data_IF_333197814595
#
_entry.id   IF_333197814595
#
_cell.length_a   1.000
_cell.length_b   1.000
_cell.length_c   1.000
_cell.angle_alpha   90.00
_cell.angle_beta   90.00
_cell.angle_gamma   90.00
#
_symmetry.space_group_name_H-M   'P 1'
#
loop_
_entity.id
_entity.type
_entity.pdbx_description
1 polymer ?
#
# COMPACT_ATOMS: atom_id res chain seq x y z
N UNK A 1 -18.25 12.77 -20.24
CA UNK A 1 -17.32 12.37 -18.86
C UNK A 1 -17.52 10.97 -18.79
N UNK A 2 -16.70 10.26 -18.38
CA UNK A 2 -17.24 9.13 -17.63
C UNK A 2 -16.18 8.68 -16.37
N UNK A 3 -16.95 7.77 -15.55
CA UNK A 3 -16.41 7.89 -14.10
C UNK A 3 -15.29 6.43 -14.33
N UNK A 4 -14.71 6.67 -13.58
CA UNK A 4 -13.37 5.55 -13.47
C UNK A 4 -12.91 5.41 -12.22
N UNK A 5 -12.51 4.25 -12.01
CA UNK A 5 -11.61 4.00 -10.78
C UNK A 5 -10.21 4.70 -10.55
N UNK A 6 -10.07 5.70 -9.43
CA UNK A 6 -8.86 6.62 -9.53
C UNK A 6 -7.24 5.64 -9.16
N UNK A 7 -6.58 5.86 -9.32
CA UNK A 7 -5.32 5.28 -8.55
C UNK A 7 -4.80 5.34 -7.56
N UNK A 8 -4.77 4.46 -6.80
CA UNK A 8 -4.33 5.08 -5.08
C UNK A 8 -2.72 4.63 -5.03
N UNK A 9 -2.33 5.88 -4.32
CA UNK A 9 -0.65 5.59 -4.12
C UNK A 9 -0.58 5.32 -2.76
N UNK A 10 -1.27 6.02 -2.11
CA UNK A 10 -1.47 5.57 -0.52
C UNK A 10 -2.68 5.84 0.39
N UNK A 11 -2.84 5.72 1.16
CA UNK A 11 -3.94 5.31 2.70
C UNK A 11 -3.49 4.88 3.50
N UNK A 12 -4.29 6.12 4.70
CA UNK A 12 -3.66 6.21 5.80
C UNK A 12 -4.82 6.45 6.90
N UNK A 13 -5.12 5.67 8.09
CA UNK A 13 -5.85 5.74 9.09
C UNK A 13 -5.23 6.86 10.15
N UNK A 14 -5.74 7.92 10.27
CA UNK A 14 -5.98 8.97 11.30
C UNK A 14 -6.70 8.95 12.39
N UNK A 15 -6.00 8.98 13.80
CA UNK A 15 -6.84 9.32 14.81
C UNK A 15 -6.79 9.95 15.87
N UNK A 16 -7.80 10.92 16.06
CA UNK A 16 -7.07 12.39 16.57
C UNK A 16 -7.06 12.42 18.08
N UNK A 17 -6.77 12.85 18.82
CA UNK A 17 -6.37 12.89 20.34
C UNK A 17 -7.79 13.21 21.11
N UNK A 18 -8.91 13.03 20.66
CA UNK A 18 -10.29 13.21 21.20
C UNK A 18 -10.86 12.17 21.82
N UNK A 19 -11.61 12.69 22.62
CA UNK A 19 -12.50 11.34 23.37
C UNK A 19 -13.92 11.81 23.23
N UNK A 20 -14.84 10.62 22.75
CA UNK A 20 -14.19 9.68 21.46
C UNK A 20 -13.48 9.67 20.90
N UNK A 21 -12.31 9.20 20.28
CA UNK A 21 -11.21 9.45 18.54
C UNK A 21 -11.95 9.19 18.10
N UNK A 22 -11.77 10.41 16.55
CA UNK A 22 -12.18 10.18 15.66
C UNK A 22 -11.23 9.96 14.41
N UNK A 23 -11.99 9.09 13.76
CA UNK A 23 -10.93 7.93 12.61
C UNK A 23 -11.23 9.30 11.65
N UNK A 24 -10.38 9.18 10.28
CA UNK A 24 -10.23 10.28 9.02
C UNK A 24 -9.11 9.48 8.78
N UNK A 25 -9.65 9.22 6.90
CA UNK A 25 -8.55 7.69 5.84
C UNK A 25 -7.99 9.49 5.14
N UNK A 26 -7.21 8.78 5.44
CA UNK A 26 -6.34 10.45 3.97
C UNK A 26 -5.88 9.00 3.85
N UNK A 27 -6.47 9.97 1.94
CA UNK A 27 -6.11 9.01 0.77
C UNK A 27 -5.12 10.26 -0.60
N UNK A 28 -4.58 9.36 -0.84
CA UNK A 28 -3.82 10.33 -2.06
C UNK A 28 -3.54 9.37 -3.37
N UNK A 29 -4.58 10.07 -4.18
CA UNK A 29 -4.88 9.51 -5.21
C UNK A 29 -4.04 9.79 -6.80
N UNK A 30 -4.63 9.44 -7.60
CA UNK A 30 -3.71 9.75 -9.00
C UNK A 30 -4.56 10.28 -9.79
N UNK A 31 -4.30 11.44 -10.36
CA UNK A 31 -4.94 11.84 -11.56
C UNK A 31 -3.71 12.08 -12.72
N UNK A 32 -4.49 10.92 -13.81
CA UNK A 32 -3.62 10.11 -15.19
C UNK A 32 -3.58 11.41 -16.19
N UNK A 33 -3.57 12.54 -16.29
CA UNK A 33 -3.51 12.67 -17.44
C UNK A 33 -4.39 14.69 -17.27
N UNK A 34 -4.20 15.69 -18.38
CA UNK A 34 -4.58 16.97 -17.98
C UNK A 34 -6.17 17.13 -18.29
N UNK A 35 -6.70 15.79 -18.78
CA UNK A 35 -8.12 15.89 -19.03
C UNK A 35 -9.11 15.35 -17.95
N UNK A 36 -8.40 14.57 -17.18
CA UNK A 36 -8.73 13.85 -16.02
C UNK A 36 -9.32 14.82 -14.98
N UNK A 37 -10.32 14.15 -13.89
CA UNK A 37 -10.27 15.01 -12.81
C UNK A 37 -11.09 14.39 -11.75
N UNK A 38 -10.66 14.40 -10.72
CA UNK A 38 -11.09 13.74 -9.61
C UNK A 38 -12.72 13.99 -9.01
N UNK A 39 -13.33 13.47 -8.78
CA UNK A 39 -14.73 13.05 -8.69
C UNK A 39 -15.27 13.13 -7.69
N UNK A 40 -14.53 11.85 -6.71
CA UNK A 40 -15.15 11.55 -5.27
C UNK A 40 -14.87 10.81 -4.92
N UNK A 41 -15.86 10.54 -3.54
CA UNK A 41 -15.41 9.24 -2.67
C UNK A 41 -16.99 8.67 -2.34
N UNK A 42 -17.24 7.25 -2.20
CA UNK A 42 -18.17 6.96 -1.82
C UNK A 42 -17.60 6.23 -0.74
N UNK A 43 -18.26 6.16 0.67
CA UNK A 43 -17.66 5.35 1.98
C UNK A 43 -18.86 3.87 2.28
N UNK A 44 -18.60 3.05 2.28
CA UNK A 44 -19.71 1.64 2.57
C UNK A 44 -19.18 0.81 3.86
N UNK A 45 -20.11 0.79 4.62
CA UNK A 45 -19.70 0.02 6.28
C UNK A 45 -20.00 -1.46 5.89
N UNK A 46 -19.44 -2.62 6.03
CA UNK A 46 -19.79 -3.80 6.19
C UNK A 46 -19.27 -4.26 6.94
N UNK A 47 -20.26 -4.41 8.11
CA UNK A 47 -19.40 -5.38 9.61
C UNK A 47 -18.20 -4.60 9.55
N UNK A 48 -17.30 -5.84 9.67
CA UNK A 48 -15.73 -4.97 10.36
C UNK A 48 -14.92 -4.42 8.78
N UNK A 49 -15.22 -4.50 7.68
CA UNK A 49 -15.05 -3.65 6.55
C UNK A 49 -15.55 -2.45 5.83
N UNK A 50 -14.71 -1.57 5.67
CA UNK A 50 -14.75 -0.25 5.43
C UNK A 50 -14.78 -0.39 3.95
N UNK A 51 -15.55 -0.47 2.84
CA UNK A 51 -15.25 0.03 1.52
C UNK A 51 -15.30 1.25 1.06
N UNK A 52 -14.32 2.11 0.00
CA UNK A 52 -14.28 3.33 -0.31
C UNK A 52 -13.72 2.89 -1.76
N UNK A 53 -14.54 3.75 -2.45
CA UNK A 53 -14.67 4.01 -3.55
C UNK A 53 -13.81 5.40 -4.04
N UNK A 54 -13.08 5.61 -4.62
CA UNK A 54 -12.14 6.60 -5.06
C UNK A 54 -12.48 6.41 -6.88
N UNK A 55 -13.02 7.57 -7.64
CA UNK A 55 -13.04 8.05 -8.85
C UNK A 55 -12.72 9.18 -9.45
N UNK A 56 -12.09 9.57 -10.54
CA UNK A 56 -12.18 10.52 -11.41
C UNK A 56 -13.24 10.46 -12.28
N UNK A 57 -13.38 11.53 -12.99
CA UNK A 57 -13.99 11.45 -14.28
C UNK A 57 -13.33 11.77 -15.75
N UNK A 58 -13.28 10.71 -16.22
CA UNK A 58 -12.30 10.69 -17.98
C UNK A 58 -13.28 11.24 -19.21
N UNK A 59 -12.69 11.72 -20.22
CA UNK A 59 -13.32 11.88 -21.65
C UNK A 59 -14.27 10.86 -21.69
N UNK A 60 -15.48 10.99 -22.59
CA UNK A 60 -15.78 9.67 -23.00
C UNK A 60 -15.56 9.27 -24.34
N UNK A 61 -14.94 10.21 -24.99
CA UNK A 61 -14.52 10.06 -26.31
C UNK A 61 -13.10 10.54 -26.37
N UNK A 62 -12.11 9.81 -27.55
CA UNK A 62 -10.72 10.59 -27.35
C UNK A 62 -10.23 11.60 -27.34
N UNK A 63 -10.04 12.50 -26.47
CA UNK A 63 -9.07 14.27 -26.76
C UNK A 63 -7.66 13.91 -26.66
N UNK A 64 -6.78 14.82 -27.44
CA UNK A 64 -6.00 15.34 -27.58
C UNK A 64 -5.80 16.02 -25.58
N UNK A 65 -4.90 14.57 -25.13
CA UNK A 65 -4.54 15.31 -23.46
C UNK A 65 -3.23 15.67 -23.05
N UNK A 66 -2.86 16.30 -22.14
CA UNK A 66 -1.26 16.18 -21.68
C UNK A 66 -1.26 15.17 -20.77
N UNK A 67 0.02 14.56 -20.82
CA UNK A 67 0.76 13.26 -20.09
C UNK A 67 1.03 14.16 -18.67
N UNK A 68 0.53 14.87 -17.78
CA UNK A 68 0.98 15.36 -16.74
C UNK A 68 0.18 14.24 -15.74
N UNK A 69 0.91 13.68 -15.01
CA UNK A 69 0.46 12.98 -14.06
C UNK A 69 0.26 13.93 -12.24
N UNK A 70 -0.87 14.14 -12.39
CA UNK A 70 -1.28 15.23 -10.65
C UNK A 70 -1.67 13.66 -9.55
N UNK A 71 -1.34 14.15 -8.38
CA UNK A 71 -2.23 13.62 -7.38
C UNK A 71 -2.95 14.81 -6.45
N UNK A 72 -3.87 13.84 -6.40
CA UNK A 72 -5.06 14.36 -5.10
C UNK A 72 -5.05 14.20 -4.30
N UNK A 73 -4.78 14.80 -2.89
CA UNK A 73 -4.90 14.21 -1.46
C UNK A 73 -6.51 14.84 -1.04
N UNK A 74 -6.90 13.98 0.24
CA UNK A 74 -8.21 13.82 0.14
C UNK A 74 -8.10 13.33 1.56
N UNK A 75 -9.43 14.02 2.44
CA UNK A 75 -9.83 13.53 3.84
C UNK A 75 -10.96 12.63 3.79
N UNK A 76 -11.60 11.78 4.29
CA UNK A 76 -12.93 10.92 4.76
C UNK A 76 -12.73 10.97 6.27
N UNK A 77 -13.83 11.73 6.19
CA UNK A 77 -14.69 10.81 8.10
C UNK A 77 -14.89 9.42 7.87
N UNK A 78 -14.34 8.23 8.85
CA UNK A 78 -14.76 7.39 9.50
C UNK A 78 -15.67 7.66 10.24
N UNK A 79 -17.06 7.39 9.85
CA UNK A 79 -18.07 8.12 10.91
C UNK A 79 -18.52 7.21 11.57
N UNK A 80 -18.60 7.15 12.75
CA UNK A 80 -19.24 7.11 14.12
C UNK A 80 -20.77 5.55 14.52
N UNK A 81 -20.12 4.32 13.57
CA UNK A 81 -20.27 3.67 14.13
C UNK A 81 -19.14 2.38 14.21
N UNK A 82 -17.77 2.72 14.50
CA UNK A 82 -16.96 2.18 15.03
C UNK A 82 -17.19 1.53 16.37
N UNK A 83 -17.29 0.41 16.92
CA UNK A 83 -17.55 -0.21 18.48
C UNK A 83 -16.11 -0.36 18.86
N UNK A 84 -16.21 0.49 19.55
CA UNK A 84 -14.49 0.39 20.70
C UNK A 84 -13.99 -1.05 20.65
N UNK A 85 -12.44 -1.43 20.24
CA UNK A 85 -12.15 -2.47 20.37
C UNK A 85 -11.94 -3.45 19.66
N UNK A 86 -13.20 -3.40 18.29
CA UNK A 86 -12.99 -4.25 16.92
C UNK A 86 -12.38 -3.86 16.13
N UNK A 87 -11.69 -4.62 15.09
CA UNK A 87 -10.85 -4.52 14.29
C UNK A 87 -11.58 -4.45 13.01
N UNK A 88 -10.97 -3.34 12.06
CA UNK A 88 -11.63 -3.13 10.93
C UNK A 88 -10.71 -3.16 9.80
N UNK A 89 -11.07 -3.35 8.58
CA UNK A 89 -10.23 -3.90 7.09
C UNK A 89 -10.62 -2.89 6.31
N UNK A 90 -10.06 -1.62 6.07
CA UNK A 90 -10.61 -0.52 4.61
C UNK A 90 -9.97 -1.05 3.49
N UNK A 91 -10.90 -1.06 2.35
CA UNK A 91 -10.93 -1.39 1.35
C UNK A 91 -10.85 -0.61 -0.04
N UNK A 92 -10.24 -0.23 -0.51
CA UNK A 92 -10.01 1.26 -1.06
C UNK A 92 -9.95 0.61 -2.56
N UNK A 93 -11.33 0.88 -3.76
CA UNK A 93 -11.32 0.26 -4.96
C UNK A 93 -10.94 -0.75 -5.43
N UNK A 94 -11.64 -1.83 -4.39
CA UNK A 94 -11.79 -3.12 -4.24
C UNK A 94 -9.97 -4.12 -3.81
N UNK A 95 -9.15 -3.14 -3.59
CA UNK A 95 -8.39 -3.59 -2.79
C UNK A 95 -7.93 -3.28 -1.39
N UNK A 96 -7.62 -4.33 -0.69
CA UNK A 96 -7.07 -4.27 1.10
C UNK A 96 -6.15 -3.43 0.95
N UNK A 97 -6.14 -2.24 1.70
CA UNK A 97 -4.92 -1.20 1.84
C UNK A 97 -4.37 -1.12 3.50
N UNK A 98 -5.32 -1.17 4.15
CA UNK A 98 -5.13 -0.62 5.59
C UNK A 98 -6.55 -1.79 6.55
N UNK A 99 -5.70 -1.79 7.71
CA UNK A 99 -6.44 -2.38 9.26
C UNK A 99 -6.23 -1.15 9.78
N UNK A 100 -6.81 -1.25 10.96
CA UNK A 100 -6.97 -0.88 12.36
C UNK A 100 -7.63 -1.43 13.46
N UNK A 101 -7.76 -1.05 14.50
CA UNK A 101 -8.72 -1.22 15.68
C UNK A 101 -9.34 0.20 16.42
N UNK A 102 -10.40 0.04 16.17
CA UNK A 102 -10.92 0.92 17.13
C UNK A 102 -10.89 1.56 18.78
N UNK A 103 -10.48 2.35 19.22
CA UNK A 103 -9.98 2.68 20.34
C UNK A 103 -9.97 1.17 21.51
N UNK A 104 -10.30 1.61 22.52
CA UNK A 104 -10.68 0.59 23.69
C UNK A 104 -12.07 0.49 24.53
N UNK A 105 -12.28 -0.62 24.23
CA UNK A 105 -13.48 -1.28 25.47
C UNK A 105 -13.81 -1.00 26.56
N UNK A 106 -12.65 -0.51 27.13
CA UNK A 106 -12.68 -0.43 28.44
C UNK A 106 -12.63 0.91 28.43
N UNK A 107 -12.44 1.98 27.35
CA UNK A 107 -12.54 3.64 27.61
C UNK A 107 -11.23 4.15 28.20
N UNK A 108 -9.97 3.40 27.99
CA UNK A 108 -8.83 4.19 28.37
C UNK A 108 -8.26 4.79 27.42
N UNK A 109 -7.90 5.69 27.43
CA UNK A 109 -7.01 6.52 26.47
C UNK A 109 -5.97 5.88 25.91
N UNK A 110 -5.97 5.25 24.51
CA UNK A 110 -4.90 4.87 23.96
C UNK A 110 -4.37 5.56 23.04
N UNK A 111 -3.08 5.74 22.33
CA UNK A 111 -2.18 6.56 21.60
C UNK A 111 -1.58 5.42 20.33
N UNK A 112 -1.67 5.71 19.00
CA UNK A 112 -1.22 4.47 18.06
C UNK A 112 0.27 4.52 18.10
N UNK A 113 0.74 3.89 18.21
CA UNK A 113 2.83 3.68 18.34
C UNK A 113 3.05 2.71 17.31
N UNK A 114 4.33 2.87 16.32
CA UNK A 114 4.76 1.74 15.91
C UNK A 114 5.12 0.53 16.02
N UNK A 115 4.92 -0.81 16.03
CA UNK A 115 5.08 -1.67 16.43
C UNK A 115 6.89 -2.53 16.15
N UNK A 116 7.32 -2.59 17.28
CA UNK A 116 8.79 -3.17 17.33
C UNK A 116 8.44 -4.83 16.45
N UNK A 117 9.09 -4.19 15.37
CA UNK A 117 9.47 -5.76 14.06
C UNK A 117 10.29 -6.76 14.57
N UNK A 118 10.11 -8.15 15.09
CA UNK A 118 11.38 -9.21 14.83
C UNK A 118 11.28 -9.80 14.05
N UNK A 119 10.56 -10.14 12.90
CA UNK A 119 10.37 -10.81 11.57
C UNK A 119 9.84 -10.64 10.69
N UNK A 120 10.24 -10.61 9.31
CA UNK A 120 9.58 -9.99 7.91
C UNK A 120 9.86 -11.03 6.65
N UNK A 121 8.99 -11.69 6.15
CA UNK A 121 9.26 -12.46 5.29
C UNK A 121 7.90 -12.79 4.14
N UNK A 122 8.17 -12.45 2.80
CA UNK A 122 7.49 -12.60 1.58
C UNK A 122 7.27 -13.58 1.15
N UNK A 123 5.90 -14.13 1.78
CA UNK A 123 5.22 -15.37 1.05
C UNK A 123 4.68 -15.19 -0.81
N UNK A 124 5.20 -15.92 -1.48
CA UNK A 124 4.27 -15.95 -2.88
C UNK A 124 3.57 -17.31 -3.09
N UNK A 125 2.02 -17.05 -3.86
CA UNK A 125 1.87 -18.25 -3.56
C UNK A 125 2.20 -18.94 -4.98
N UNK A 126 1.65 -20.09 -5.40
CA UNK A 126 1.74 -21.19 -6.88
C UNK A 126 0.08 -20.47 -7.88
N UNK A 127 -0.52 -19.59 -7.07
CA UNK A 127 -1.97 -19.55 -7.95
C UNK A 127 -1.35 -18.58 -9.23
N UNK A 128 -2.35 -18.28 -10.44
CA UNK A 128 -2.19 -18.10 -11.69
C UNK A 128 -3.26 -16.55 -11.96
N UNK A 129 -2.87 -15.43 -11.64
CA UNK A 129 -1.17 -14.49 -11.24
C UNK A 129 -1.53 -15.04 -9.81
N UNK A 130 0.24 -14.87 -9.69
CA UNK A 130 0.86 -15.10 -8.46
C UNK A 130 0.54 -14.62 -7.26
N UNK A 131 0.23 -14.61 -5.92
CA UNK A 131 -0.41 -13.66 -4.82
C UNK A 131 0.41 -13.32 -3.90
N UNK A 132 1.01 -11.94 -3.38
CA UNK A 132 2.32 -11.48 -2.42
C UNK A 132 1.55 -11.52 -1.19
N UNK A 133 2.11 -12.14 -0.13
CA UNK A 133 1.89 -11.50 1.06
C UNK A 133 3.10 -11.76 1.89
N UNK A 134 2.85 -10.37 2.79
CA UNK A 134 4.29 -10.09 3.44
C UNK A 134 3.42 -10.59 4.92
N UNK A 135 4.16 -11.26 5.32
CA UNK A 135 4.53 -12.26 7.27
C UNK A 135 5.21 -10.79 7.94
N UNK A 136 4.49 -10.27 8.55
CA UNK A 136 5.21 -9.48 9.60
C UNK A 136 4.77 -9.94 11.25
N UNK A 137 5.96 -10.40 12.31
CA UNK A 137 5.98 -10.81 13.30
C UNK A 137 6.41 -9.43 14.27
N UNK A 138 5.60 -8.97 14.81
CA UNK A 138 5.26 -7.81 15.61
C UNK A 138 5.54 -8.23 17.50
N UNK A 139 6.14 -7.12 18.19
CA UNK A 139 5.92 -7.25 20.13
C UNK A 139 4.82 -6.38 19.80
N UNK A 140 4.18 -6.68 21.34
CA UNK A 140 3.42 -5.63 22.12
C UNK A 140 4.41 -5.53 23.35
N UNK A 141 4.90 -3.85 23.49
CA UNK A 141 5.64 -3.82 24.59
C UNK A 141 5.55 -3.47 25.68
N UNK A 142 4.32 -3.08 25.80
CA UNK A 142 3.45 -3.17 27.58
C UNK A 142 2.40 -3.96 27.82
N UNK A 143 2.52 -5.32 27.32
CA UNK A 143 1.84 -6.23 27.55
C UNK A 143 0.49 -6.56 27.13
N UNK A 144 -0.46 -7.62 27.23
CA UNK A 144 -1.64 -8.00 26.42
C UNK A 144 -2.75 -7.11 27.24
N UNK A 145 -2.91 -6.48 28.32
CA UNK A 145 -3.54 -6.11 28.97
C UNK A 145 -3.21 -4.15 28.61
N UNK A 146 -2.28 -3.66 28.05
CA UNK A 146 -2.06 -2.51 28.03
C UNK A 146 -1.74 -1.95 26.48
N UNK A 147 -1.57 -3.09 25.61
CA UNK A 147 -1.12 -2.73 24.27
C UNK A 147 -2.07 -4.11 23.30
N UNK A 148 -2.33 -3.34 22.30
CA UNK A 148 -3.20 -4.25 21.30
C UNK A 148 -2.75 -3.81 19.53
N UNK A 149 -2.47 -5.04 19.06
CA UNK A 149 -2.33 -4.33 17.39
C UNK A 149 -3.15 -3.50 17.16
N UNK A 150 -2.99 -3.05 16.19
CA UNK A 150 -3.67 -1.91 15.70
C UNK A 150 -4.04 -2.03 14.59
N UNK A 151 -3.15 -2.06 13.64
CA UNK A 151 -3.15 -2.50 12.59
C UNK A 151 -1.93 -2.42 11.44
N UNK A 152 -2.23 -2.17 9.60
CA UNK A 152 -0.98 -1.64 9.04
C UNK A 152 -1.69 -0.56 7.95
N UNK A 153 -0.83 0.09 7.47
CA UNK A 153 -0.96 0.77 6.33
C UNK A 153 0.25 0.08 5.13
N UNK A 154 -0.50 0.39 3.88
CA UNK A 154 0.37 -0.06 2.93
C UNK A 154 0.12 1.25 1.68
N UNK A 155 1.32 1.32 1.35
CA UNK A 155 2.03 2.27 0.04
C UNK A 155 2.94 1.74 -0.59
N UNK A 156 2.74 2.81 -1.97
CA UNK A 156 4.21 2.44 -2.71
C UNK A 156 5.05 3.56 -3.37
N UNK A 157 5.67 3.51 -2.99
CA UNK A 157 6.64 4.67 -3.64
C UNK A 157 7.53 4.22 -4.74
N UNK A 158 6.91 4.63 -5.64
CA UNK A 158 7.40 4.60 -7.21
C UNK A 158 6.84 2.69 -7.31
N UNK A 159 8.20 2.24 -8.47
CA UNK A 159 7.15 1.36 -9.02
C UNK A 159 7.98 0.13 -8.37
N UNK A 160 9.14 -0.24 -7.58
CA UNK A 160 9.57 -0.95 -6.82
C UNK A 160 9.81 -1.04 -5.03
N UNK A 161 8.77 -0.18 -4.72
CA UNK A 161 9.11 0.13 -3.20
C UNK A 161 7.90 -0.09 -2.59
N UNK A 162 7.72 -0.65 -2.11
CA UNK A 162 6.45 -1.23 -0.72
C UNK A 162 6.39 -0.54 0.44
N UNK A 163 6.33 0.27 0.83
CA UNK A 163 6.29 0.81 2.42
C UNK A 163 5.11 0.08 3.28
N UNK A 164 5.49 -0.39 4.51
CA UNK A 164 4.56 -0.54 5.49
C UNK A 164 4.44 -0.07 6.50
N UNK A 165 3.59 0.25 7.28
CA UNK A 165 3.67 0.80 8.36
C UNK A 165 2.68 -0.07 9.56
N UNK A 166 3.39 -0.74 10.56
CA UNK A 166 2.81 -1.62 11.48
C UNK A 166 2.13 -1.30 12.41
N UNK A 167 1.74 -1.09 13.40
CA UNK A 167 1.18 -0.33 14.34
C UNK A 167 0.57 -0.86 15.75
N UNK A 168 1.10 -0.95 16.37
CA UNK A 168 -0.40 -0.83 17.66
C UNK A 168 -0.91 0.07 18.66
N UNK A 169 -1.60 -0.09 19.38
CA UNK A 169 -2.59 0.81 20.21
C UNK A 169 -1.88 0.39 22.13
N UNK A 170 -1.75 1.58 22.48
CA UNK A 170 -0.85 1.33 23.73
C UNK A 170 -2.01 2.72 24.01
N UNK A 171 -1.63 2.00 25.79
CA UNK A 171 -2.47 2.86 27.12
C UNK A 171 -1.38 3.79 27.29
N UNK A 172 -2.38 5.65 27.54
CA UNK A 172 -0.80 6.51 27.38
C UNK A 172 -1.19 6.92 29.02
N UNK A 173 -2.12 6.34 29.70
CA UNK A 173 -2.56 6.50 31.58
C UNK A 173 -1.73 5.52 32.01
N UNK A 174 -1.23 6.03 33.22
CA UNK A 174 -0.29 5.27 34.13
C UNK A 174 -1.04 4.15 34.72
N UNK A 175 -0.77 3.16 34.26
CA UNK A 175 -1.70 1.35 35.17
C UNK A 175 -1.08 0.27 35.34
N UNK A 176 -1.55 -0.18 36.04
CA UNK A 176 -0.72 -1.64 36.16
C UNK A 176 -1.20 -2.68 34.91
N UNK A 177 0.02 -2.87 34.05
CA UNK A 177 -0.15 -3.90 32.82
C UNK A 177 0.55 -5.21 33.60
N UNK A 178 -0.02 -6.49 32.26
CA UNK A 178 0.61 -7.56 32.52
C UNK A 178 2.01 -7.49 31.76
N UNK A 179 2.97 -8.04 32.49
CA UNK A 179 4.05 -8.41 32.06
C UNK A 179 4.74 -9.42 31.01
N UNK A 180 3.81 -9.98 30.24
CA UNK A 180 3.70 -10.82 29.25
C UNK A 180 4.15 -10.01 28.45
N UNK A 181 4.95 -10.31 27.01
CA UNK A 181 5.48 -9.53 25.63
C UNK A 181 4.59 -10.16 24.47
N UNK A 182 3.53 -9.92 24.07
CA UNK A 182 2.99 -10.98 23.07
C UNK A 182 3.92 -10.50 21.75
N UNK A 183 3.83 -11.71 21.37
CA UNK A 183 4.60 -11.37 19.79
C UNK A 183 3.26 -12.28 19.00
N UNK A 184 2.70 -11.02 17.80
CA UNK A 184 1.59 -11.23 16.75
C UNK A 184 2.08 -11.60 15.49
N UNK A 185 1.58 -11.99 15.08
CA UNK A 185 1.80 -12.30 13.61
C UNK A 185 0.63 -12.09 12.59
N UNK A 186 1.39 -11.44 11.66
CA UNK A 186 0.41 -10.63 10.48
C UNK A 186 0.60 -11.19 9.32
N UNK A 187 -0.46 -11.34 8.56
CA UNK A 187 -0.26 -11.41 6.80
C UNK A 187 -0.77 -10.29 6.37
N UNK A 188 -0.33 -9.67 5.88
CA UNK A 188 -0.38 -8.49 5.04
C UNK A 188 -0.45 -8.89 3.59
N UNK A 189 -1.70 -8.54 2.73
CA UNK A 189 -1.66 -9.07 0.79
C UNK A 189 -1.02 -7.98 0.69
N UNK A 190 -0.58 -8.15 0.50
CA UNK A 190 0.83 -7.23 -1.18
C UNK A 190 0.07 -7.24 -2.61
N UNK A 191 -0.66 -8.17 -2.73
CA UNK A 191 -1.38 -8.11 -4.17
C UNK A 191 -0.56 -8.84 -5.67
N UNK A 192 -1.20 -8.72 -6.68
CA UNK A 192 -0.65 -9.31 -7.49
C UNK A 192 0.26 -8.44 -9.03
N UNK A 193 0.28 -7.12 -8.47
CA UNK A 193 0.89 -6.37 -9.50
C UNK A 193 2.28 -6.08 -9.49
N UNK A 194 2.83 -7.57 -9.62
CA UNK A 194 4.24 -7.41 -9.86
C UNK A 194 5.08 -7.60 -10.85
N UNK A 195 5.75 -6.94 -11.77
CA UNK A 195 6.50 -7.65 -12.94
C UNK A 195 7.62 -8.48 -12.84
N UNK A 196 7.02 -9.53 -13.79
CA UNK A 196 8.38 -10.87 -13.93
C UNK A 196 9.66 -10.21 -13.90
N UNK A 197 10.78 -10.60 -12.81
CA UNK A 197 12.03 -10.79 -12.71
C UNK A 197 12.34 -9.07 -12.44
N UNK A 198 11.54 -8.36 -12.35
CA UNK A 198 11.63 -7.20 -11.22
C UNK A 198 11.65 -7.62 -9.86
N UNK A 199 12.96 -6.60 -9.41
CA UNK A 199 13.07 -6.65 -7.94
C UNK A 199 12.33 -5.74 -6.87
N UNK A 200 11.86 -6.06 -6.08
CA UNK A 200 11.06 -5.18 -5.66
C UNK A 200 11.57 -5.36 -3.58
N UNK A 201 11.73 -3.92 -3.21
CA UNK A 201 11.98 -3.77 -1.95
C UNK A 201 10.92 -3.98 -0.93
N UNK A 202 10.78 -4.39 0.59
CA UNK A 202 9.41 -4.11 1.58
C UNK A 202 10.52 -3.52 2.54
N UNK A 203 9.92 -2.28 3.03
CA UNK A 203 10.26 -1.29 3.77
C UNK A 203 9.19 -1.54 5.31
N UNK A 204 9.37 -2.06 6.23
CA UNK A 204 8.49 -1.70 7.21
C UNK A 204 9.02 -1.14 8.35
N UNK A 205 8.13 -0.38 8.67
CA UNK A 205 8.63 0.72 9.56
C UNK A 205 9.60 1.79 9.86
N UNK A 206 9.81 2.38 8.57
CA UNK A 206 11.56 2.83 7.82
C UNK A 206 12.51 2.00 7.86
N UNK A 207 12.40 0.79 8.06
CA UNK A 207 13.60 0.26 7.68
C UNK A 207 13.33 -1.24 6.40
N UNK A 208 14.80 -1.23 6.03
CA UNK A 208 14.10 -2.48 5.08
C UNK A 208 14.78 -3.95 5.32
N UNK A 209 13.29 -4.41 5.15
CA UNK A 209 13.19 -5.65 6.09
C UNK A 209 13.54 -6.74 5.50
N UNK A 210 13.12 -6.60 4.06
CA UNK A 210 12.65 -7.84 3.21
C UNK A 210 12.98 -7.40 1.64
N UNK A 211 13.47 -8.38 0.61
CA UNK A 211 13.12 -8.39 -1.10
C UNK A 211 12.37 -8.97 -1.37
N UNK A 212 12.25 -9.32 -2.55
CA UNK A 212 11.78 -10.69 -3.39
C UNK A 212 11.70 -9.91 -4.93
N UNK A 213 11.71 -10.83 -6.01
CA UNK A 213 11.75 -10.71 -7.81
C UNK A 213 10.45 -10.93 -7.94
N UNK A 214 9.81 -10.13 -8.49
CA UNK A 214 8.04 -10.87 -9.71
C UNK A 214 8.25 -12.32 -10.09
N UNK A 215 7.48 -12.57 -10.12
CA UNK A 215 7.67 -14.07 -10.80
C UNK A 215 6.60 -14.00 -12.05
N UNK A 216 7.01 -14.89 -13.31
CA UNK A 216 5.76 -15.04 -14.25
C UNK A 216 4.29 -15.43 -13.79
N UNK A 217 3.51 -15.15 -14.52
CA UNK A 217 2.15 -15.49 -14.02
C UNK A 217 1.95 -17.01 -13.76
N UNK A 218 2.97 -17.66 -14.40
CA UNK A 218 2.77 -18.95 -14.40
C UNK A 218 3.62 -19.57 -13.00
N UNK A 219 4.18 -18.58 -12.39
CA UNK A 219 4.16 -18.87 -10.32
C UNK A 219 6.08 -19.29 -11.11
N UNK A 220 6.61 -19.45 -11.78
CA UNK A 220 7.93 -19.40 -11.65
C UNK A 220 8.68 -18.30 -11.56
N UNK A 221 9.86 -18.73 -10.77
CA UNK A 221 11.26 -17.77 -10.81
C UNK A 221 11.66 -17.37 -12.28
N UNK A 222 11.76 -16.03 -12.09
CA UNK A 222 12.70 -15.35 -13.07
C UNK A 222 13.79 -14.95 -12.73
N UNK A 223 14.88 -15.54 -13.06
CA UNK A 223 16.18 -14.56 -13.00
C UNK A 223 16.65 -14.23 -14.23
N UNK A 224 16.80 -12.50 -14.09
CA UNK A 224 17.33 -11.81 -14.72
C UNK A 224 18.70 -11.84 -15.49
N UNK A 225 18.92 -12.53 -16.25
CA UNK A 225 20.09 -12.65 -17.05
C UNK A 225 20.86 -11.51 -18.04
N UNK A 226 21.90 -10.79 -18.03
CA UNK A 226 22.72 -10.31 -18.93
C UNK A 226 22.34 -10.95 -19.92
N UNK A 227 22.16 -10.25 -21.56
CA UNK A 227 21.73 -10.83 -22.72
C UNK A 227 22.78 -10.52 -23.31
N UNK A 228 23.14 -11.32 -24.30
CA UNK A 228 24.52 -11.16 -25.11
C UNK A 228 24.32 -10.16 -26.36
N UNK A 229 25.04 -8.60 -26.12
CA UNK A 229 24.94 -7.78 -26.83
C UNK A 229 26.11 -8.38 -28.00
N UNK A 230 25.45 -8.52 -29.52
CA UNK A 230 25.63 -9.26 -30.73
C UNK A 230 25.93 -7.72 -31.30
N UNK A 231 25.56 -6.44 -31.38
CA UNK A 231 25.96 -5.15 -31.96
C UNK A 231 25.18 -3.73 -31.40
N UNK A 232 25.61 -3.16 -31.23
CA UNK A 232 25.63 -1.90 -31.21
C UNK A 232 25.54 -0.78 -31.93
N UNK A 233 24.53 -0.31 -32.80
CA UNK A 233 24.68 0.70 -34.20
C UNK A 233 24.04 2.05 -33.91
N UNK A 234 25.15 3.01 -33.95
CA UNK A 234 24.56 4.65 -33.68
C UNK A 234 23.94 5.45 -34.71
N UNK A 235 23.00 5.38 -34.77
CA UNK A 235 21.63 5.95 -36.33
C UNK A 235 21.47 7.25 -36.04
N UNK A 236 22.25 8.16 -36.67
CA UNK A 236 21.84 9.70 -36.81
C UNK A 236 21.26 10.12 -38.30
N UNK A 237 20.28 10.48 -37.59
CA UNK A 237 18.82 11.02 -38.24
C UNK A 237 19.60 12.85 -39.25
N UNK A 238 19.56 12.91 -39.83
CA UNK A 238 19.69 13.92 -41.16
C UNK A 238 18.83 15.29 -40.57
N UNK A 239 18.29 14.79 -39.46
CA UNK A 239 17.26 16.49 -38.96
C UNK A 239 18.26 17.18 -38.51
N UNK A 240 17.54 18.91 -38.77
CA UNK A 240 18.27 20.06 -37.85
C UNK A 240 16.94 20.48 -36.77
N UNK A 241 17.80 20.22 -35.40
CA UNK A 241 19.09 19.81 -35.04
C UNK A 241 18.72 17.70 -34.75
N UNK A 242 20.40 17.58 -35.14
CA UNK A 242 20.72 16.04 -35.37
C UNK A 242 20.27 15.26 -34.41
N UNK A 243 19.13 14.43 -34.94
CA UNK A 243 19.00 13.14 -33.47
C UNK A 243 19.39 12.26 -33.52
N UNK A 244 20.10 11.35 -32.58
CA UNK A 244 20.99 10.18 -32.64
C UNK A 244 19.92 9.06 -31.56
N UNK A 245 20.09 7.89 -32.24
CA UNK A 245 19.62 6.76 -31.64
C UNK A 245 20.73 5.91 -31.86
N UNK A 246 20.56 4.92 -29.92
CA UNK A 246 20.98 3.58 -30.61
C UNK A 246 20.18 2.60 -30.55
N UNK A 247 21.07 1.49 -31.78
CA UNK A 247 20.37 0.40 -32.00
C UNK A 247 21.20 -1.09 -31.30
N UNK A 248 20.18 -1.22 -30.48
CA UNK A 248 20.93 -2.44 -29.74
C UNK A 248 20.57 -4.03 -30.58
N UNK A 249 21.29 -4.70 -30.73
CA UNK A 249 20.94 -6.45 -31.15
C UNK A 249 21.38 -7.39 -30.22
N UNK A 250 20.60 -8.08 -29.03
CA UNK A 250 20.90 -8.99 -28.58
C UNK A 250 20.49 -10.22 -28.60
N UNK A 251 20.90 -11.65 -28.04
CA UNK A 251 20.33 -12.61 -28.27
C UNK A 251 19.85 -13.47 -27.09
N UNK A 252 18.09 -13.59 -26.97
CA UNK A 252 17.88 -14.81 -26.16
C UNK A 252 18.39 -15.61 -26.16
N UNK A 253 18.91 -15.92 -24.90
CA UNK A 253 19.72 -17.40 -24.32
C UNK A 253 18.33 -18.09 -23.69
#
# INVERSE_FOLDING_TARGET
MVETPAPIESVKVVVSDSNPPVYTLQITSGIPGGCVKFNGYEVVHEGGSINVTVTNLEPAEPVPCTTIYAQHEGEVALDGRLTPGEAYSVVVNGKLTNSFTAGDARGRKMAVAESPIERVEVAVSDSNPPEYTLRVVSRLPLGSSCSKFNGYDLSRRGAVIVDVTVTHLEVTEIVPCTRDLPVVMHEIPLGTEFTSGESYKVIVNGEVTNSFVGRDPVGRAVVVKESPVESVELIILEIFPPQYRIKVVSTMI
#
